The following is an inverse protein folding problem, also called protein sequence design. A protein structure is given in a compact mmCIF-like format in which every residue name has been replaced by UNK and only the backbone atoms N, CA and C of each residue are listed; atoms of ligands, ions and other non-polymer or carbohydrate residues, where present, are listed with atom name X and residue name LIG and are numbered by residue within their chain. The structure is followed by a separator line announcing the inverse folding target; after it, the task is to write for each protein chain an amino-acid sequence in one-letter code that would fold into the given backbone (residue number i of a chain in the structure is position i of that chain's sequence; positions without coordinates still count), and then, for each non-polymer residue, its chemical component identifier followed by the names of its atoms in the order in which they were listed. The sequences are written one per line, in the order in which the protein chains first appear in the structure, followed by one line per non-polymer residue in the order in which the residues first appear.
data_IF_733832916228
#
_entry.id   IF_733832916228
#
_cell.length_a   1.000
_cell.length_b   1.000
_cell.length_c   1.000
_cell.angle_alpha   90.00
_cell.angle_beta   90.00
_cell.angle_gamma   90.00
#
_symmetry.space_group_name_H-M   'P 1'
#
loop_
_entity.id
_entity.type
_entity.pdbx_description
1 polymer ?
#
# COMPACT_ATOMS: atom_id res chain seq x y z
N UNK A 1 -27.09 6.36 -2.27
CA UNK A 1 -26.47 7.15 -3.13
C UNK A 1 -27.40 7.72 -4.30
N UNK A 2 -28.10 7.17 -5.03
CA UNK A 2 -29.30 7.88 -5.82
C UNK A 2 -29.94 8.47 -5.35
N UNK A 3 -30.64 7.85 -4.24
CA UNK A 3 -31.93 8.68 -3.75
C UNK A 3 -31.55 10.04 -3.60
N UNK A 4 -30.60 10.27 -3.06
CA UNK A 4 -29.80 11.65 -2.52
C UNK A 4 -28.82 12.14 -3.45
N UNK A 5 -28.68 12.00 -4.18
CA UNK A 5 -27.59 12.46 -5.68
C UNK A 5 -28.39 12.02 -7.04
N UNK A 6 -29.32 11.64 -6.71
CA UNK A 6 -29.48 11.40 -8.52
C UNK A 6 -28.82 10.64 -9.12
N UNK A 7 -29.09 10.32 -10.60
CA UNK A 7 -28.20 9.66 -11.38
C UNK A 7 -26.70 10.20 -11.83
N UNK A 8 -26.93 11.53 -11.68
CA UNK A 8 -25.77 12.05 -12.35
C UNK A 8 -24.43 12.17 -11.22
N UNK A 9 -25.44 12.51 -9.63
CA UNK A 9 -24.14 12.49 -8.01
C UNK A 9 -23.31 10.88 -8.41
N UNK A 10 -24.42 9.62 -8.57
CA UNK A 10 -23.64 8.75 -8.41
C UNK A 10 -22.98 8.36 -9.68
N UNK A 11 -22.86 8.46 -10.62
CA UNK A 11 -22.03 9.20 -12.01
C UNK A 11 -21.17 9.40 -11.74
N UNK A 12 -21.13 10.20 -11.18
CA UNK A 12 -19.20 11.33 -10.75
C UNK A 12 -19.01 10.48 -9.60
N UNK A 13 -19.70 9.56 -8.91
CA UNK A 13 -18.96 9.61 -7.57
C UNK A 13 -18.34 7.83 -8.37
N UNK A 14 -18.70 6.97 -9.06
CA UNK A 14 -18.45 6.12 -9.49
C UNK A 14 -17.15 6.23 -10.89
N UNK A 15 -17.19 7.91 -11.06
CA UNK A 15 -16.05 7.72 -11.94
C UNK A 15 -15.00 8.46 -11.12
N UNK A 16 -14.74 8.68 -9.86
CA UNK A 16 -13.91 9.05 -8.78
C UNK A 16 -13.48 7.81 -8.41
N UNK A 17 -14.30 6.92 -8.00
CA UNK A 17 -14.10 5.31 -7.51
C UNK A 17 -12.80 4.90 -8.49
N UNK A 18 -13.49 4.88 -9.90
CA UNK A 18 -12.62 4.35 -10.79
C UNK A 18 -11.85 4.48 -11.21
N UNK A 19 -11.42 6.29 -11.26
CA UNK A 19 -10.21 6.91 -10.75
C UNK A 19 -9.21 6.64 -10.09
N UNK A 20 -9.29 6.30 -8.84
CA UNK A 20 -8.94 6.18 -7.95
C UNK A 20 -8.43 4.52 -7.54
N UNK A 21 -8.91 3.94 -8.28
CA UNK A 21 -8.71 2.16 -8.23
C UNK A 21 -7.50 2.46 -9.68
N UNK A 22 -8.04 2.69 -10.62
CA UNK A 22 -7.20 2.93 -11.91
C UNK A 22 -5.63 3.41 -11.42
N UNK A 23 -5.29 4.51 -10.85
CA UNK A 23 -4.62 5.32 -10.17
C UNK A 23 -3.72 4.25 -9.13
N UNK A 24 -4.27 3.27 -8.49
CA UNK A 24 -3.51 2.75 -6.86
C UNK A 24 -3.13 1.16 -8.24
N UNK A 25 -3.66 0.61 -9.20
CA UNK A 25 -3.42 -0.43 -9.51
C UNK A 25 -1.91 0.06 -10.70
N UNK A 26 -2.03 1.11 -10.82
CA UNK A 26 -0.85 1.56 -11.74
C UNK A 26 0.52 1.86 -11.00
N UNK A 27 0.14 2.40 -9.58
CA UNK A 27 1.06 2.85 -8.58
C UNK A 27 1.78 1.60 -8.29
N UNK A 28 0.99 0.49 -7.90
CA UNK A 28 1.06 -0.56 -7.49
C UNK A 28 2.27 -1.23 -8.72
N UNK A 29 2.21 -1.35 -9.86
CA UNK A 29 2.90 -1.92 -11.14
C UNK A 29 4.30 -1.17 -11.35
N UNK A 30 4.56 0.25 -10.91
CA UNK A 30 5.55 0.91 -10.93
C UNK A 30 6.41 -0.03 -9.98
N UNK A 31 6.05 -0.13 -8.98
CA UNK A 31 7.16 -0.33 -7.73
C UNK A 31 7.29 -1.84 -7.96
N UNK A 32 6.83 -2.73 -8.66
CA UNK A 32 6.96 -4.10 -9.05
C UNK A 32 8.35 -3.39 -10.81
N UNK A 33 7.72 -2.76 -11.60
CA UNK A 33 8.89 -2.32 -12.74
C UNK A 33 10.09 -1.65 -11.83
N UNK A 34 10.14 -0.80 -10.94
CA UNK A 34 11.14 -0.27 -10.39
C UNK A 34 11.98 -1.47 -9.58
N UNK A 35 11.29 -2.21 -9.03
CA UNK A 35 12.37 -3.51 -8.33
C UNK A 35 12.56 -4.41 -9.39
N UNK A 36 12.29 -4.52 -10.30
CA UNK A 36 12.65 -5.86 -11.88
C UNK A 36 13.83 -4.80 -12.24
N UNK A 37 13.34 -3.27 -12.24
CA UNK A 37 14.53 -3.45 -13.12
C UNK A 37 16.02 -2.39 -12.22
N UNK A 38 15.81 -2.15 -10.77
CA UNK A 38 16.80 -1.84 -9.62
C UNK A 38 17.72 -3.09 -9.17
N UNK A 39 16.63 -3.96 -9.13
CA UNK A 39 17.20 -5.53 -8.46
C UNK A 39 17.91 -6.44 -9.21
N UNK A 40 16.80 -6.89 -10.16
CA UNK A 40 16.71 -8.15 -11.24
C UNK A 40 17.74 -8.02 -12.16
N UNK A 41 17.94 -6.82 -12.61
CA UNK A 41 18.19 -6.27 -13.95
C UNK A 41 17.80 -6.57 -14.98
N UNK A 42 16.57 -6.83 -14.74
CA UNK A 42 15.39 -7.01 -16.12
C UNK A 42 14.72 -6.64 -16.14
N UNK A 43 13.74 -6.61 -17.58
CA UNK A 43 12.57 -5.72 -18.37
C UNK A 43 11.69 -5.35 -17.15
N UNK A 44 11.80 -4.20 -16.86
CA UNK A 44 10.43 -3.28 -16.14
C UNK A 44 9.24 -3.58 -16.61
N UNK A 45 8.95 -3.64 -18.09
CA UNK A 45 7.74 -3.70 -18.96
C UNK A 45 7.05 -5.10 -18.98
N UNK A 46 8.58 -6.22 -18.76
CA UNK A 46 8.05 -7.68 -18.71
C UNK A 46 7.87 -7.96 -17.63
N UNK A 47 8.39 -7.69 -16.31
CA UNK A 47 7.61 -7.76 -15.11
C UNK A 47 6.24 -7.25 -14.53
N UNK A 48 6.17 -5.91 -15.04
CA UNK A 48 4.95 -5.28 -14.86
C UNK A 48 3.65 -6.12 -16.05
N UNK A 49 4.14 -6.67 -16.79
CA UNK A 49 3.26 -7.55 -17.32
C UNK A 49 2.61 -8.78 -17.23
N UNK A 50 3.89 -9.44 -16.57
CA UNK A 50 3.90 -10.72 -16.15
C UNK A 50 2.88 -10.52 -14.70
N UNK A 51 3.12 -9.86 -14.16
CA UNK A 51 2.55 -9.54 -13.03
C UNK A 51 0.93 -9.02 -12.80
N UNK A 52 0.97 -8.05 -13.61
CA UNK A 52 -0.56 -8.16 -14.06
C UNK A 52 -1.56 -8.98 -14.54
N UNK A 53 -0.66 -9.70 -15.25
CA UNK A 53 -1.87 -11.26 -15.35
C UNK A 53 -1.78 -11.77 -14.75
N UNK A 54 -0.63 -12.02 -13.81
CA UNK A 54 -0.50 -13.27 -12.67
C UNK A 54 -1.52 -12.74 -11.57
N UNK A 55 -1.64 -11.68 -11.17
CA UNK A 55 -2.91 -10.81 -10.43
C UNK A 55 -4.09 -11.09 -10.44
N UNK A 56 -4.28 -10.27 -11.88
CA UNK A 56 -5.43 -10.51 -12.38
C UNK A 56 -5.99 -11.96 -12.72
N UNK A 57 -5.46 -12.90 -13.18
CA UNK A 57 -6.02 -14.71 -13.23
C UNK A 57 -5.97 -14.73 -11.46
N UNK A 58 -5.31 -14.33 -10.44
CA UNK A 58 -5.53 -14.98 -9.46
C UNK A 58 -6.95 -14.13 -8.62
N UNK A 59 -6.79 -12.74 -9.09
CA UNK A 59 -7.87 -11.99 -8.68
C UNK A 59 -9.21 -13.04 -9.37
N UNK A 60 -9.51 -12.86 -10.52
CA UNK A 60 -10.42 -13.39 -11.25
C UNK A 60 -11.43 -14.76 -10.55
N UNK A 61 -9.85 -15.63 -10.39
CA UNK A 61 -10.53 -17.36 -9.68
C UNK A 61 -10.85 -16.76 -8.45
N UNK A 62 -10.08 -16.09 -7.28
CA UNK A 62 -10.15 -16.10 -5.84
C UNK A 62 -11.29 -15.19 -5.35
N UNK A 63 -11.17 -14.79 -6.26
CA UNK A 63 -12.39 -13.13 -5.18
C UNK A 63 -11.93 -12.34 -3.94
N UNK A 64 -12.65 -11.78 -3.40
CA UNK A 64 -12.77 -11.00 -2.26
C UNK A 64 -11.68 -11.80 -1.10
N UNK A 65 -12.58 -13.35 -0.93
CA UNK A 65 -11.97 -13.93 0.07
C UNK A 65 -11.16 -14.47 0.28
N UNK A 66 -10.47 -14.99 -0.51
CA UNK A 66 -8.90 -15.06 -1.30
C UNK A 66 -7.85 -14.25 -1.18
N UNK A 67 -8.37 -12.95 -1.51
CA UNK A 67 -7.70 -11.67 -1.41
C UNK A 67 -7.49 -11.58 -0.04
N UNK A 68 -8.66 -11.39 1.07
CA UNK A 68 -8.48 -11.09 2.76
C UNK A 68 -7.78 -12.40 3.34
N UNK A 69 -7.26 -13.88 3.02
CA UNK A 69 -6.89 -14.58 3.17
C UNK A 69 -5.05 -14.41 3.13
N UNK A 70 -5.17 -14.37 1.99
CA UNK A 70 -3.21 -13.63 1.10
C UNK A 70 -3.01 -12.35 2.70
N UNK A 71 -3.61 -11.72 2.36
CA UNK A 71 -3.79 -10.43 2.84
C UNK A 71 -2.88 -10.45 4.23
N UNK A 72 -3.67 -11.38 5.11
CA UNK A 72 -3.04 -11.89 6.04
C UNK A 72 -1.69 -12.43 6.40
N UNK A 73 -1.57 -13.42 5.50
CA UNK A 73 0.03 -14.10 5.50
C UNK A 73 0.97 -13.02 5.04
N UNK A 74 0.73 -12.09 3.93
CA UNK A 74 1.44 -11.05 3.85
C UNK A 74 1.90 -9.87 4.33
N UNK A 75 0.61 -9.65 5.54
CA UNK A 75 0.77 -8.66 6.55
C UNK A 75 1.85 -9.56 7.80
N UNK A 76 1.82 -10.43 7.81
CA UNK A 76 2.32 -11.24 8.83
C UNK A 76 3.81 -11.14 8.07
N UNK A 77 4.23 -11.76 7.15
CA UNK A 77 5.70 -11.61 6.57
C UNK A 77 6.20 -10.20 6.41
N UNK A 78 5.55 -9.07 6.25
CA UNK A 78 5.78 -7.74 6.42
C UNK A 78 6.06 -7.30 8.10
N UNK A 79 5.19 -7.48 8.64
CA UNK A 79 5.60 -6.90 10.01
C UNK A 79 6.96 -8.02 10.46
N UNK A 80 7.13 -8.96 9.94
CA UNK A 80 8.31 -9.56 10.38
C UNK A 80 9.36 -8.85 9.68
N UNK A 81 9.26 -8.98 8.42
CA UNK A 81 10.61 -8.48 7.92
C UNK A 81 10.82 -6.91 8.07
N UNK A 82 9.65 -6.13 8.20
CA UNK A 82 9.50 -4.49 9.45
C UNK A 82 10.26 -4.36 10.65
N UNK A 83 9.65 -6.03 11.26
CA UNK A 83 10.45 -6.06 12.87
C UNK A 83 12.48 -6.54 12.74
N UNK A 84 12.91 -7.39 12.10
CA UNK A 84 14.04 -7.53 11.86
C UNK A 84 14.80 -6.16 11.38
N UNK A 85 14.25 -5.84 10.25
CA UNK A 85 15.14 -4.49 9.43
C UNK A 85 15.22 -3.26 10.69
N UNK A 86 14.38 -3.03 11.43
CA UNK A 86 14.06 -2.28 12.37
C UNK A 86 15.20 -2.49 13.80
N UNK A 87 14.99 -3.73 14.33
CA UNK A 87 16.34 -4.46 14.79
C UNK A 87 17.69 -3.68 14.33
N UNK A 88 17.90 -4.38 13.09
CA UNK A 88 19.21 -3.99 12.85
C UNK A 88 19.18 -2.45 12.41
N UNK A 89 18.52 -2.12 12.63
CA UNK A 89 18.97 -0.35 12.24
C UNK A 89 19.19 0.04 13.45
N UNK A 90 18.19 -0.21 14.48
CA UNK A 90 18.39 0.06 16.48
C UNK A 90 19.81 -0.70 16.63
N UNK A 91 20.58 -1.60 16.41
CA UNK A 91 21.46 -2.48 16.69
C UNK A 91 22.57 -1.72 15.81
N UNK A 92 22.63 -1.25 14.82
CA UNK A 92 23.58 -0.85 14.15
C UNK A 92 24.70 0.34 14.87
N UNK A 93 26.13 0.55 14.54
CA UNK A 93 26.74 1.16 15.64
C UNK A 93 26.89 2.87 15.17
N UNK A 94 26.35 3.15 13.72
CA UNK A 94 25.52 4.88 13.71
C UNK A 94 24.28 5.00 14.17
N UNK A 95 23.91 4.50 14.71
CA UNK A 95 21.82 4.43 15.52
C UNK A 95 22.50 4.62 16.73
N UNK A 96 21.48 6.85 16.83
CA UNK A 96 20.92 7.27 18.08
C UNK A 96 19.73 7.50 17.97
N UNK A 97 19.13 7.12 19.17
CA UNK A 97 18.11 7.57 19.41
C UNK A 97 17.97 9.34 19.04
N UNK A 98 18.61 9.49 20.12
CA UNK A 98 18.63 11.26 20.56
C UNK A 98 19.34 12.10 18.87
N UNK A 99 19.71 11.28 18.01
CA UNK A 99 20.25 11.94 16.82
C UNK A 99 19.09 11.87 15.80
N UNK A 100 18.12 10.73 15.76
CA UNK A 100 17.20 10.57 15.25
C UNK A 100 16.01 11.74 15.33
N UNK A 101 15.55 11.91 16.51
CA UNK A 101 14.90 12.52 17.62
C UNK A 101 15.49 14.42 16.99
N UNK A 102 16.69 14.39 16.85
CA UNK A 102 17.21 16.24 17.31
C UNK A 102 17.23 16.61 15.36
N UNK A 103 17.30 15.59 14.62
CA UNK A 103 17.68 15.28 13.28
C UNK A 103 16.86 16.91 12.41
N UNK A 104 17.75 17.57 12.12
CA UNK A 104 16.46 18.91 11.18
C UNK A 104 15.87 18.15 9.91
N UNK A 105 15.09 18.63 9.75
CA UNK A 105 13.85 18.31 8.79
C UNK A 105 14.38 18.40 7.60
N UNK A 106 13.93 18.55 6.84
CA UNK A 106 14.46 19.14 5.01
C UNK A 106 14.17 20.42 5.31
N UNK A 107 15.10 21.31 4.74
CA UNK A 107 14.86 22.87 4.10
C UNK A 107 13.87 23.83 4.53
N UNK A 108 13.54 23.93 5.78
CA UNK A 108 12.23 24.40 6.29
C UNK A 108 11.01 23.85 6.97
N UNK A 109 10.97 24.24 7.88
CA UNK A 109 9.98 23.37 8.83
C UNK A 109 8.53 23.93 8.21
N UNK A 110 8.22 24.32 7.18
CA UNK A 110 6.85 24.63 6.36
C UNK A 110 6.96 24.16 5.47
N UNK A 111 7.69 22.82 4.79
CA UNK A 111 7.03 21.94 3.77
C UNK A 111 6.90 20.59 4.91
N UNK A 112 7.08 20.59 6.00
CA UNK A 112 6.85 19.29 7.20
C UNK A 112 5.50 19.74 7.40
N UNK A 113 5.26 20.96 7.96
CA UNK A 113 3.68 21.11 8.26
C UNK A 113 3.08 20.74 6.73
N UNK A 114 3.31 21.38 5.80
CA UNK A 114 2.30 21.23 4.83
C UNK A 114 1.83 19.93 4.05
N UNK A 115 3.19 19.07 4.11
CA UNK A 115 3.05 17.35 4.07
C UNK A 115 1.79 16.90 5.55
N UNK A 116 2.03 17.26 6.87
CA UNK A 116 1.50 16.83 7.79
C UNK A 116 -0.35 17.50 7.35
N UNK A 117 -0.24 18.50 6.78
CA UNK A 117 -1.86 19.11 6.50
C UNK A 117 -2.38 18.43 5.84
N UNK A 118 -1.66 18.04 4.61
CA UNK A 118 -1.73 17.20 3.13
C UNK A 118 -2.20 15.50 3.52
N UNK A 119 -1.11 14.72 4.87
CA UNK A 119 -1.46 13.58 4.86
C UNK A 119 -2.85 13.60 5.58
N UNK A 120 -2.84 14.78 6.66
CA UNK A 120 -4.40 14.65 7.44
C UNK A 120 -5.68 14.82 6.76
N UNK A 121 -5.47 15.24 5.59
CA UNK A 121 -6.84 15.22 5.09
C UNK A 121 -7.27 14.72 3.74
N UNK A 122 -5.88 13.53 3.58
CA UNK A 122 -5.67 12.27 2.91
C UNK A 122 -6.38 11.65 3.60
N UNK A 123 -6.08 11.22 4.94
CA UNK A 123 -6.34 9.91 5.68
C UNK A 123 -8.00 10.33 6.11
N UNK A 124 -8.43 11.64 6.49
CA UNK A 124 -9.79 12.06 6.67
C UNK A 124 -10.36 12.05 5.36
N UNK A 125 -10.17 11.90 4.04
CA UNK A 125 -10.90 11.46 3.29
C UNK A 125 -10.82 9.94 2.73
N UNK A 126 -9.87 9.19 3.10
CA UNK A 126 -10.25 7.66 2.59
C UNK A 126 -11.66 6.97 2.77
N UNK A 127 -12.24 7.03 4.21
CA UNK A 127 -13.86 6.50 4.55
C UNK A 127 -14.39 6.83 3.07
N UNK A 128 -14.42 8.00 2.40
CA UNK A 128 -15.48 8.56 1.26
C UNK A 128 -14.95 7.81 0.01
N UNK A 129 -13.87 8.15 -0.32
CA UNK A 129 -13.30 7.66 -1.41
C UNK A 129 -12.15 6.53 -1.73
N UNK A 130 -11.73 6.03 -0.78
CA UNK A 130 -11.06 4.19 -1.05
C UNK A 130 -12.28 3.10 -1.02
N UNK A 131 -12.49 2.81 -1.97
CA UNK A 131 -13.42 1.04 -2.07
C UNK A 131 -12.98 -0.41 -1.53
N UNK A 132 -11.53 -0.41 -1.33
CA UNK A 132 -11.05 -1.05 -1.19
C UNK A 132 -10.97 -1.15 0.57
N UNK A 133 -11.01 -0.09 1.42
CA UNK A 133 -11.62 0.28 2.67
C UNK A 133 -12.82 0.46 2.86
N UNK A 134 -13.57 0.81 2.35
CA UNK A 134 -14.97 0.88 2.45
C UNK A 134 -15.70 -0.51 2.44
N UNK A 135 -15.56 -1.64 1.14
CA UNK A 135 -15.48 -2.70 0.98
C UNK A 135 -15.14 -3.87 2.26
N UNK A 136 -14.18 -3.24 3.29
CA UNK A 136 -13.74 -4.15 4.42
C UNK A 136 -14.46 -3.56 5.76
N UNK A 137 -15.43 -2.38 5.29
CA UNK A 137 -15.53 -1.93 6.59
C UNK A 137 -17.23 -2.99 6.73
N UNK A 138 -17.64 -3.10 5.72
CA UNK A 138 -19.00 -3.92 5.19
C UNK A 138 -19.03 -5.62 5.54
N UNK A 139 -17.81 -6.27 5.79
CA UNK A 139 -17.44 -7.56 5.98
C UNK A 139 -17.78 -8.28 7.17
N UNK A 140 -17.71 -7.47 8.15
CA UNK A 140 -18.12 -7.76 9.65
C UNK A 140 -19.29 -6.96 10.55
N UNK A 141 -19.97 -7.58 11.43
CA UNK A 141 -20.48 -6.63 12.21
C UNK A 141 -20.28 -5.30 12.59
N UNK A 142 -20.58 -3.98 13.00
CA UNK A 142 -19.99 -3.02 13.73
C UNK A 142 -19.02 -3.04 15.05
N UNK A 143 -19.16 -3.80 15.76
CA UNK A 143 -18.88 -3.81 16.87
C UNK A 143 -16.85 -4.74 16.50
N UNK A 144 -16.73 -5.69 15.68
CA UNK A 144 -15.90 -6.24 14.65
C UNK A 144 -15.16 -5.40 14.31
N UNK A 145 -15.70 -5.00 13.23
CA UNK A 145 -15.15 -3.61 12.00
C UNK A 145 -14.55 -2.64 13.13
N UNK A 146 -15.41 -1.81 13.91
CA UNK A 146 -14.24 -1.27 15.31
C UNK A 146 -13.31 -1.63 15.92
N UNK A 147 -13.32 -2.88 16.19
CA UNK A 147 -12.01 -3.30 16.80
C UNK A 147 -10.77 -3.69 15.60
N UNK A 148 -10.98 -4.03 14.56
CA UNK A 148 -10.02 -4.39 13.67
C UNK A 148 -9.69 -3.13 13.19
N UNK A 149 -10.30 -1.87 13.13
CA UNK A 149 -10.08 -0.65 12.69
C UNK A 149 -9.43 -0.43 13.83
N UNK A 150 -9.46 0.04 14.86
CA UNK A 150 -8.44 0.21 16.26
C UNK A 150 -7.56 -0.50 16.25
N UNK A 151 -7.06 -1.68 15.86
CA UNK A 151 -5.89 -2.54 15.52
C UNK A 151 -5.42 -2.31 14.54
N UNK A 152 -6.11 -2.15 13.61
CA UNK A 152 -5.14 -1.66 11.95
C UNK A 152 -4.67 -0.15 12.34
N UNK A 153 -4.99 0.76 13.23
CA UNK A 153 -4.45 1.83 13.40
C UNK A 153 -3.55 2.06 14.44
N UNK A 154 -3.30 0.91 16.04
CA UNK A 154 -2.08 1.22 16.41
C UNK A 154 -0.88 0.44 15.41
N UNK A 155 -1.02 -0.46 14.99
CA UNK A 155 -0.11 -1.24 14.20
C UNK A 155 0.68 -0.37 13.37
N UNK A 156 -0.08 0.23 11.72
CA UNK A 156 0.06 1.04 11.09
C UNK A 156 0.96 2.17 11.33
N UNK A 157 0.35 2.52 12.37
CA UNK A 157 0.94 3.92 13.49
C UNK A 157 2.41 3.45 14.16
N UNK A 158 2.83 2.38 13.95
CA UNK A 158 3.77 2.14 15.17
C UNK A 158 4.59 1.63 12.94
N UNK A 159 4.03 1.06 12.72
CA UNK A 159 5.21 0.96 11.37
C UNK A 159 5.37 2.46 10.72
N UNK A 160 4.73 2.93 10.24
CA UNK A 160 4.47 4.52 9.94
C UNK A 160 6.04 5.03 10.59
N UNK A 161 5.90 5.13 12.32
CA UNK A 161 7.01 5.73 12.73
C UNK A 161 8.23 4.88 12.64
N UNK A 162 8.37 3.72 12.65
CA UNK A 162 9.22 3.04 12.54
C UNK A 162 10.29 3.30 10.90
N UNK A 163 9.23 3.08 9.90
CA UNK A 163 9.49 3.76 8.83
C UNK A 163 10.09 5.18 8.92
N UNK A 164 9.75 6.00 9.16
CA UNK A 164 9.89 7.18 9.26
C UNK A 164 11.58 7.37 9.91
N UNK A 165 11.86 6.55 11.01
CA UNK A 165 13.65 6.54 11.54
C UNK A 165 14.59 5.70 10.56
N UNK A 166 13.59 4.41 9.45
CA UNK A 166 14.63 4.41 8.29
C UNK A 166 15.06 5.35 7.32
N UNK A 167 13.99 6.64 7.03
CA UNK A 167 14.37 7.78 6.43
C UNK A 167 15.35 8.47 7.07
N UNK A 168 14.84 9.04 8.45
CA UNK A 168 15.73 9.99 9.02
C UNK A 168 17.26 9.69 8.96
N UNK A 169 17.57 8.43 9.32
CA UNK A 169 18.71 7.45 9.52
C UNK A 169 19.51 7.64 8.49
N UNK A 170 18.87 7.54 7.57
CA UNK A 170 19.73 7.66 6.08
C UNK A 170 19.97 8.85 6.01
N UNK A 171 19.14 10.12 6.23
CA UNK A 171 19.47 11.38 6.10
C UNK A 171 20.86 11.46 7.09
N UNK A 172 21.23 11.25 8.21
CA UNK A 172 22.44 11.55 9.27
C UNK A 172 23.38 10.78 8.34
N UNK A 173 23.42 9.04 8.19
CA UNK A 173 24.69 8.78 7.66
C UNK A 173 24.99 8.96 6.28
N UNK A 174 24.31 9.88 5.67
CA UNK A 174 24.33 9.93 4.03
C UNK A 174 23.81 9.33 3.08
N UNK A 175 23.46 8.33 3.19
CA UNK A 175 22.76 7.30 2.50
C UNK A 175 21.52 7.93 1.87
N UNK A 176 20.86 8.72 1.82
CA UNK A 176 19.97 8.95 1.20
C UNK A 176 20.09 9.77 -0.21
N UNK A 177 19.35 9.34 -1.13
CA UNK A 177 19.51 9.31 -2.85
C UNK A 177 18.86 9.51 -3.05
N UNK A 178 18.23 11.16 -3.98
CA UNK A 178 17.40 11.63 -4.15
C UNK A 178 16.47 10.30 -4.98
N UNK A 179 15.13 10.39 -4.51
CA UNK A 179 13.94 9.87 -5.10
C UNK A 179 14.36 8.02 -5.50
N UNK A 180 15.64 7.49 -4.89
CA UNK A 180 15.56 6.28 -4.93
C UNK A 180 15.35 5.76 -3.44
N UNK A 181 14.01 4.66 -3.26
CA UNK A 181 14.06 4.05 -1.72
C UNK A 181 14.98 3.00 -1.78
N UNK A 182 15.72 2.46 -3.04
CA UNK A 182 15.73 0.62 -3.01
C UNK A 182 17.18 1.05 -3.21
N UNK A 183 18.23 2.30 -3.91
CA UNK A 183 19.30 2.39 -3.26
C UNK A 183 19.65 2.73 -2.00
N UNK A 184 19.09 3.39 -1.28
CA UNK A 184 19.17 4.09 0.02
C UNK A 184 18.89 2.63 1.13
N UNK A 185 18.01 1.95 0.70
CA UNK A 185 18.23 0.61 1.52
C UNK A 185 19.04 -0.32 1.30
N UNK A 186 19.99 -0.47 0.04
CA UNK A 186 21.41 -0.67 -0.21
C UNK A 186 22.21 -0.95 0.14
N UNK A 187 22.21 0.28 0.79
CA UNK A 187 23.57 1.05 1.32
C UNK A 187 23.43 1.24 2.48
N UNK A 188 22.33 0.97 3.08
CA UNK A 188 22.48 1.20 5.04
C UNK A 188 22.17 -0.20 5.23
N UNK A 189 21.47 -1.47 4.60
CA UNK A 189 21.36 -2.82 4.94
C UNK A 189 22.34 -3.81 4.68
N UNK A 190 22.56 -5.10 5.35
CA UNK A 190 23.34 -5.89 4.60
C UNK A 190 22.66 -6.71 3.64
N UNK A 191 23.29 -7.08 2.42
CA UNK A 191 22.34 -7.56 1.51
C UNK A 191 21.33 -8.82 1.99
N UNK A 192 21.24 -9.46 2.61
CA UNK A 192 20.04 -10.22 3.44
C UNK A 192 18.90 -9.59 3.87
N UNK A 193 19.34 -8.53 4.62
CA UNK A 193 18.29 -7.41 5.18
C UNK A 193 17.35 -6.81 4.12
N UNK A 194 18.30 -6.35 3.59
CA UNK A 194 18.39 -5.55 1.92
C UNK A 194 17.24 -6.54 1.03
N UNK A 195 17.35 -7.61 0.81
CA UNK A 195 16.84 -8.60 -0.19
C UNK A 195 15.19 -8.85 0.75
N UNK A 196 15.33 -8.89 2.10
CA UNK A 196 14.05 -9.33 2.51
C UNK A 196 13.40 -8.04 2.69
N UNK A 197 13.98 -6.43 2.69
CA UNK A 197 12.78 -5.73 2.51
C UNK A 197 12.46 -5.48 1.01
N UNK A 198 13.08 -6.21 0.11
CA UNK A 198 12.58 -5.70 -2.07
C UNK A 198 11.39 -6.96 -1.26
N UNK A 199 11.90 -8.11 -0.89
CA UNK A 199 10.83 -9.42 -0.84
C UNK A 199 9.28 -8.37 -0.03
N UNK A 200 9.30 -8.09 0.58
CA UNK A 200 8.33 -7.22 1.63
C UNK A 200 7.38 -6.84 0.98
N UNK A 201 8.47 -5.18 0.29
CA UNK A 201 7.85 -4.42 -0.96
C UNK A 201 6.93 -4.90 -1.81
N UNK A 202 7.61 -5.83 -2.89
CA UNK A 202 6.96 -7.11 -3.46
C UNK A 202 5.55 -7.52 -3.34
N UNK A 203 5.86 -8.27 -2.13
CA UNK A 203 4.50 -8.65 -1.35
C UNK A 203 3.36 -7.96 -0.87
N UNK A 204 3.59 -6.70 -0.23
CA UNK A 204 3.01 -5.58 -0.51
C UNK A 204 2.47 -4.96 -1.58
N UNK A 205 2.72 -4.59 -2.42
CA UNK A 205 2.62 -4.05 -3.83
C UNK A 205 1.32 -5.28 -4.49
N UNK A 206 1.58 -6.67 -4.45
CA UNK A 206 0.69 -7.63 -4.81
C UNK A 206 -0.52 -7.49 -3.88
N UNK A 207 -0.35 -7.57 -2.49
CA UNK A 207 -1.65 -7.63 -1.81
C UNK A 207 -2.46 -6.11 -2.66
N UNK A 208 -2.11 -5.22 -2.26
CA UNK A 208 -2.61 -3.57 -2.63
C UNK A 208 -3.26 -4.28 -4.29
N UNK A 209 -2.60 -4.93 -4.93
CA UNK A 209 -2.70 -4.91 -6.39
C UNK A 209 -4.32 -5.69 -6.59
N UNK A 210 -4.30 -7.16 -5.83
CA UNK A 210 -5.33 -8.08 -5.64
C UNK A 210 -6.52 -7.53 -4.96
N UNK A 211 -6.47 -6.43 -3.69
CA UNK A 211 -7.62 -6.03 -3.06
C UNK A 211 -8.36 -4.70 -4.34
N UNK A 212 -6.75 -4.16 -5.03
CA UNK A 212 -7.52 -3.27 -5.83
C UNK A 212 -8.66 -3.85 -6.94
N UNK A 213 -8.18 -4.84 -7.97
CA UNK A 213 -8.58 -5.50 -8.57
C UNK A 213 -9.88 -6.26 -8.20
N UNK A 214 -9.92 -7.04 -7.09
CA UNK A 214 -11.41 -7.30 -6.57
C UNK A 214 -12.36 -5.96 -6.60
N UNK A 215 -12.27 -5.11 -5.99
CA UNK A 215 -12.53 -3.75 -5.68
C UNK A 215 -12.85 -3.30 -7.26
N UNK A 216 -12.12 -3.22 -8.43
CA UNK A 216 -12.67 -3.01 -9.50
C UNK A 216 -13.60 -3.73 -10.67
N UNK A 217 -13.25 -5.08 -10.18
CA UNK A 217 -14.59 -5.43 -10.70
C UNK A 217 -15.86 -6.04 -9.89
N UNK A 218 -15.79 -5.31 -8.74
CA UNK A 218 -16.92 -4.90 -8.03
C UNK A 218 -17.98 -3.79 -8.70
N UNK A 219 -16.83 -2.58 -9.02
CA UNK A 219 -17.65 -1.41 -9.67
C UNK A 219 -18.02 -1.90 -10.84
N UNK A 220 -17.28 -2.96 -11.87
CA UNK A 220 -17.91 -3.50 -13.03
C UNK A 220 -19.33 -3.75 -13.24
N UNK A 221 -19.14 -4.68 -12.48
CA UNK A 221 -20.48 -6.07 -11.84
C UNK A 221 -21.27 -5.42 -11.25
N UNK A 222 -21.66 -4.72 -10.31
CA UNK A 222 -22.57 -4.45 -9.58
C UNK A 222 -23.51 -2.95 -9.41
N UNK A 223 -22.13 -1.90 -10.01
CA UNK A 223 -22.63 -0.52 -9.92
C UNK A 223 -22.60 -0.24 -11.17
N UNK A 224 -21.52 -0.36 -12.06
CA UNK A 224 -21.93 0.55 -13.25
C UNK A 224 -22.77 -0.98 -14.43
N UNK A 225 -22.83 -1.92 -14.09
CA UNK A 225 -23.35 -3.16 -14.47
C UNK A 225 -23.34 -3.42 -16.37
N UNK A 226 -21.90 -3.17 -16.25
CA UNK A 226 -21.19 -3.57 -17.43
C UNK A 226 -20.86 -5.11 -17.88
N UNK A 227 -20.85 -5.59 -16.55
CA UNK A 227 -20.45 -7.19 -17.37
C UNK A 227 -21.94 -8.04 -16.61
N UNK A 228 -22.32 -9.40 -16.77
CA UNK A 228 -22.59 -9.87 -16.67
C UNK A 228 -22.38 -10.21 -14.94
N UNK A 229 -23.58 -10.79 -14.19
CA UNK A 229 -23.43 -11.37 -12.69
C UNK A 229 -23.01 -13.07 -13.49
N UNK A 230 -21.95 -13.10 -13.66
CA UNK A 230 -21.28 -14.77 -13.84
C UNK A 230 -20.78 -15.31 -12.94
N UNK A 231 -20.04 -16.80 -12.77
CA UNK A 231 -19.33 -16.98 -11.44
C UNK A 231 -18.35 -16.30 -12.06
N UNK A 232 -17.61 -15.62 -12.50
CA UNK A 232 -16.42 -15.04 -12.71
C UNK A 232 -16.39 -13.62 -11.70
N UNK A 233 -17.49 -13.11 -12.06
CA UNK A 233 -17.98 -12.11 -11.25
C UNK A 233 -18.48 -12.08 -10.16
N UNK A 234 -19.82 -13.61 -9.58
CA UNK A 234 -20.51 -13.63 -8.55
C UNK A 234 -19.25 -13.98 -7.44
N UNK A 235 -17.83 -14.30 -7.59
CA UNK A 235 -17.04 -14.96 -6.73
C UNK A 235 -16.06 -13.66 -6.19
N UNK A 236 -16.67 -12.10 -6.40
CA UNK A 236 -16.06 -11.08 -6.31
C UNK A 236 -16.69 -10.37 -4.87
N UNK A 237 -17.81 -11.39 -4.50
CA UNK A 237 -18.87 -10.73 -3.20
C UNK A 237 -18.42 -11.85 -2.26
#
# INVERSE_FOLDING_TARGET
LADRFGRAGTGAYNLVIALRLLSEVFANLLVVGLIAGSVIGGSATGAILVVAVVGLAYSAWGGLSAALRTDVVQMCVFLAVFGIAFVHLVLSPGFSLGAVVRAPGTAGAWNGWVLLVVAALQVFSYPVHDPVMMDRGFIADARTTRRSFLHAFWVSTLCIIGFGFFGIQAGIVGAAYEGELIGTWGVMFPPWVFMLLVVSLLVSALSTLDSALASAARLVVEELRLAPRTLLGGRAV
#
